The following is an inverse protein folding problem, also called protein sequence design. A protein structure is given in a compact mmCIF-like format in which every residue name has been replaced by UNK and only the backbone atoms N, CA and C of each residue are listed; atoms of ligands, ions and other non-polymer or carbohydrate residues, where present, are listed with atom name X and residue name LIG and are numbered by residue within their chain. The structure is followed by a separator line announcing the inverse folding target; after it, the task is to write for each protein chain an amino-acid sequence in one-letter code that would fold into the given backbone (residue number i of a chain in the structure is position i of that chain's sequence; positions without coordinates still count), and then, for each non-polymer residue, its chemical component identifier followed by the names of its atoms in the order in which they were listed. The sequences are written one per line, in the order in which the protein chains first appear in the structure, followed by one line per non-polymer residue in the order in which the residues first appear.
data_IF_699696100913
#
_entry.id   IF_699696100913
#
_cell.length_a   1.000
_cell.length_b   1.000
_cell.length_c   1.000
_cell.angle_alpha   90.00
_cell.angle_beta   90.00
_cell.angle_gamma   90.00
#
_symmetry.space_group_name_H-M   'P 1'
#
loop_
_entity.id
_entity.type
_entity.pdbx_description
1 polymer ?
#
# COMPACT_ATOMS: atom_id res chain seq x y z
N UNK A 1 16.81 -2.93 -14.88
CA UNK A 1 16.23 -3.18 -13.26
C UNK A 1 17.13 -3.47 -12.55
N UNK A 2 18.06 -2.57 -11.34
CA UNK A 2 18.50 -2.99 -10.85
C UNK A 2 18.62 -4.17 -9.57
N UNK A 3 19.85 -5.16 -9.42
CA UNK A 3 18.79 -6.28 -9.03
C UNK A 3 19.16 -6.24 -7.25
N UNK A 4 18.43 -5.07 -7.17
CA UNK A 4 17.51 -5.40 -5.71
C UNK A 4 16.02 -5.74 -5.72
N UNK A 5 15.75 -6.48 -4.15
CA UNK A 5 15.15 -7.50 -4.08
C UNK A 5 13.89 -6.33 -3.78
N UNK A 6 12.94 -5.78 -4.56
CA UNK A 6 11.47 -5.33 -3.64
C UNK A 6 10.81 -5.81 -3.19
N UNK A 7 11.07 -4.50 -1.60
CA UNK A 7 9.96 -5.16 -0.60
C UNK A 7 8.11 -4.20 -0.52
N UNK A 8 7.68 -4.51 -0.99
CA UNK A 8 6.09 -3.82 -0.91
C UNK A 8 5.56 -4.21 0.11
N UNK A 9 4.75 -2.77 0.73
CA UNK A 9 4.23 -2.06 2.11
C UNK A 9 2.73 -1.71 1.30
N UNK A 10 1.53 -2.36 1.82
CA UNK A 10 -0.07 -1.54 1.05
C UNK A 10 -0.12 -1.13 2.67
N UNK A 11 -0.49 -0.09 2.76
CA UNK A 11 -1.66 0.44 4.20
C UNK A 11 -3.12 0.28 3.96
N UNK A 12 -3.28 -0.41 4.22
CA UNK A 12 -5.01 -0.56 3.35
C UNK A 12 -6.21 0.17 4.76
N UNK A 13 -6.32 1.40 3.89
CA UNK A 13 -7.36 2.04 5.01
C UNK A 13 -8.78 2.89 3.85
N UNK A 14 -10.10 2.88 4.89
CA UNK A 14 -10.69 3.19 3.73
C UNK A 14 -10.38 4.32 2.98
N UNK A 15 -11.40 4.26 2.06
CA UNK A 15 -11.54 5.42 0.75
C UNK A 15 -11.24 6.63 1.38
N UNK A 16 -12.55 6.85 2.38
CA UNK A 16 -12.83 8.14 3.21
C UNK A 16 -11.22 8.76 3.89
N UNK A 17 -10.49 7.80 4.84
CA UNK A 17 -9.45 8.22 5.94
C UNK A 17 -8.35 8.23 4.45
N UNK A 18 -8.01 7.50 2.98
CA UNK A 18 -6.85 8.10 2.49
C UNK A 18 -7.03 9.55 1.65
N UNK A 19 -8.32 10.10 1.16
CA UNK A 19 -8.69 11.18 1.01
C UNK A 19 -8.19 12.23 1.56
N UNK A 20 -9.09 12.38 2.82
CA UNK A 20 -8.95 12.87 4.41
C UNK A 20 -7.07 13.41 4.19
N UNK A 21 -6.30 12.46 4.47
CA UNK A 21 -4.87 12.65 4.90
C UNK A 21 -4.36 13.00 3.60
N UNK A 22 -5.15 12.76 2.42
CA UNK A 22 -4.08 13.86 0.97
C UNK A 22 -4.93 14.97 1.32
N UNK A 23 -6.14 15.52 1.43
CA UNK A 23 -6.19 16.78 1.65
C UNK A 23 -5.50 17.54 2.90
N UNK A 24 -5.55 17.24 3.69
CA UNK A 24 -5.03 17.34 5.24
C UNK A 24 -3.14 17.99 4.92
N UNK A 25 -2.89 17.22 3.83
CA UNK A 25 -1.04 17.39 3.81
C UNK A 25 -1.21 18.51 1.94
N UNK A 26 -1.96 18.43 1.40
CA UNK A 26 -2.18 19.04 0.25
C UNK A 26 -1.71 18.54 -0.68
N UNK A 27 -2.09 17.17 -0.64
CA UNK A 27 -1.63 16.40 -1.82
C UNK A 27 -2.62 15.36 -2.03
N UNK A 28 -3.71 16.18 -2.70
CA UNK A 28 -5.35 15.62 -3.30
C UNK A 28 -4.56 15.27 -4.66
N UNK A 29 -5.46 14.18 -5.16
CA UNK A 29 -5.42 13.85 -6.59
C UNK A 29 -6.97 13.69 -6.80
N UNK A 30 -7.01 14.17 -8.51
CA UNK A 30 -8.43 14.36 -9.08
C UNK A 30 -9.10 12.51 -8.94
N UNK A 31 -10.56 13.06 -8.67
CA UNK A 31 -11.54 12.02 -8.44
C UNK A 31 -11.05 11.12 -9.15
N UNK A 32 -10.69 11.27 -10.71
CA UNK A 32 -10.53 9.98 -12.17
C UNK A 32 -9.25 9.18 -11.24
N UNK A 33 -7.86 9.65 -11.23
CA UNK A 33 -6.99 8.81 -10.31
C UNK A 33 -7.02 8.36 -9.74
N UNK A 34 -7.38 8.84 -8.44
CA UNK A 34 -8.03 8.22 -7.10
C UNK A 34 -9.11 6.79 -7.14
N UNK A 35 -10.26 7.04 -7.98
CA UNK A 35 -11.10 5.81 -8.53
C UNK A 35 -10.21 4.97 -9.72
N UNK A 36 -9.18 5.05 -9.99
CA UNK A 36 -8.48 3.97 -11.08
C UNK A 36 -7.27 3.65 -9.85
N UNK A 37 -7.00 4.38 -9.18
CA UNK A 37 -6.25 3.77 -8.19
C UNK A 37 -6.22 2.43 -7.32
N UNK A 38 -8.04 3.04 -7.09
CA UNK A 38 -8.64 1.72 -5.94
C UNK A 38 -8.77 1.09 -6.93
N UNK A 39 -9.63 0.95 -8.18
CA UNK A 39 -9.80 -0.30 -9.01
C UNK A 39 -7.90 -0.92 -8.94
N UNK A 40 -7.12 -0.48 -9.29
CA UNK A 40 -5.98 -1.50 -9.43
C UNK A 40 -5.34 -1.63 -8.11
N UNK A 41 -5.56 -1.00 -7.00
CA UNK A 41 -5.36 -1.64 -5.71
C UNK A 41 -6.00 -2.34 -5.18
N UNK A 42 -7.37 -2.48 -5.61
CA UNK A 42 -8.40 -3.51 -4.73
C UNK A 42 -7.76 -4.93 -5.08
N UNK A 43 -7.56 -5.28 -6.56
CA UNK A 43 -7.07 -6.66 -7.33
C UNK A 43 -5.67 -7.21 -6.67
N UNK A 44 -4.95 -5.75 -6.00
CA UNK A 44 -3.20 -6.04 -5.54
C UNK A 44 -3.65 -6.76 -3.99
N UNK A 45 -4.72 -5.86 -3.35
CA UNK A 45 -5.13 -6.29 -1.72
C UNK A 45 -5.35 -7.78 -2.07
N UNK A 46 -6.98 -8.09 -3.01
CA UNK A 46 -7.00 -9.40 -2.71
C UNK A 46 -6.40 -10.63 -2.95
N UNK A 47 -5.49 -10.12 -3.77
CA UNK A 47 -4.02 -11.32 -4.26
C UNK A 47 -3.27 -11.41 -2.80
N UNK A 48 -2.82 -11.02 -2.26
CA UNK A 48 -1.88 -10.33 -1.16
C UNK A 48 -2.39 -10.94 0.22
N UNK A 49 -3.77 -10.79 0.17
CA UNK A 49 -4.82 -11.28 0.87
C UNK A 49 -5.00 -12.95 1.11
N UNK A 50 -4.70 -13.30 -0.21
CA UNK A 50 -4.75 -14.64 -0.54
C UNK A 50 -3.22 -15.47 -0.64
N UNK A 51 -1.82 -14.53 0.25
CA UNK A 51 -1.31 -14.90 0.14
C UNK A 51 -0.13 -14.80 -0.82
N UNK A 52 -0.64 -13.96 -2.02
CA UNK A 52 -0.04 -14.20 -3.20
C UNK A 52 1.43 -13.36 -3.23
N UNK A 53 2.38 -13.00 -3.24
CA UNK A 53 2.98 -12.06 -3.59
C UNK A 53 3.01 -11.94 -4.91
N UNK A 54 2.64 -10.16 -5.73
CA UNK A 54 3.05 -9.31 -6.65
C UNK A 54 4.77 -10.03 -7.50
N UNK A 55 4.39 -10.20 -8.63
CA UNK A 55 6.01 -10.72 -9.09
C UNK A 55 6.78 -9.46 -9.40
N UNK A 56 8.22 -9.95 -8.93
CA UNK A 56 9.01 -9.34 -8.71
C UNK A 56 8.86 -8.55 -7.11
N UNK A 57 7.95 -8.80 -6.20
CA UNK A 57 8.51 -8.25 -4.80
C UNK A 57 8.86 -10.07 -4.01
N UNK A 58 9.69 -9.94 -3.45
CA UNK A 58 10.73 -10.76 -2.38
C UNK A 58 9.55 -10.59 -1.03
N UNK A 59 9.21 -9.33 -0.71
CA UNK A 59 7.91 -9.95 0.16
C UNK A 59 6.47 -8.47 -0.01
N UNK A 60 5.64 -8.62 0.54
CA UNK A 60 4.53 -8.03 0.85
C UNK A 60 3.77 -7.95 2.26
N UNK A 61 4.20 -7.01 2.86
CA UNK A 61 3.00 -6.92 3.61
C UNK A 61 2.00 -5.62 3.77
N UNK A 62 0.76 -6.48 4.32
CA UNK A 62 -0.42 -5.70 4.19
C UNK A 62 -0.55 -4.70 5.79
N UNK A 63 -0.76 -3.67 6.19
CA UNK A 63 -0.77 -3.07 7.49
C UNK A 63 -2.39 -2.16 7.57
N UNK A 64 -2.58 -2.40 8.40
CA UNK A 64 -4.21 -1.57 8.77
C UNK A 64 -3.85 0.02 9.03
N UNK A 65 -4.68 0.32 9.58
CA UNK A 65 -4.28 2.14 10.39
C UNK A 65 -3.66 2.15 11.57
N UNK A 66 -4.48 0.54 12.29
CA UNK A 66 -3.58 1.06 13.70
C UNK A 66 -2.17 -0.06 13.94
N UNK A 67 -2.08 -0.77 13.21
CA UNK A 67 -0.53 -1.46 12.51
C UNK A 67 -0.20 -0.48 12.31
N UNK A 68 -0.20 0.53 11.37
CA UNK A 68 0.70 1.45 10.64
C UNK A 68 1.25 2.39 11.81
N UNK A 69 0.27 2.61 13.05
CA UNK A 69 0.18 3.86 13.69
C UNK A 69 1.15 3.31 14.76
N UNK A 70 1.60 2.24 14.99
CA UNK A 70 2.30 1.21 15.44
C UNK A 70 3.62 1.29 15.67
N UNK A 71 3.72 1.26 14.32
CA UNK A 71 4.86 1.03 13.21
C UNK A 71 6.22 2.33 13.53
N UNK A 72 7.33 1.24 14.38
CA UNK A 72 8.59 1.83 14.79
C UNK A 72 9.61 2.04 14.00
N UNK A 73 9.78 0.61 13.04
CA UNK A 73 10.59 0.17 12.50
C UNK A 73 10.23 -0.86 11.58
N UNK A 74 11.04 -0.93 10.10
CA UNK A 74 11.40 -1.46 8.83
C UNK A 74 12.23 -1.95 8.63
N UNK A 75 12.82 -3.14 9.25
CA UNK A 75 14.17 -3.79 8.58
C UNK A 75 14.11 -5.00 7.22
N UNK A 76 15.10 -5.00 6.95
CA UNK A 76 15.12 -5.88 5.69
C UNK A 76 16.29 -6.71 6.23
N UNK A 77 16.06 -8.23 6.32
CA UNK A 77 17.01 -9.15 6.72
C UNK A 77 17.62 -9.54 5.37
N UNK A 78 18.80 -9.35 5.28
CA UNK A 78 19.48 -10.51 4.08
C UNK A 78 19.46 -12.29 4.25
#
# INVERSE_FOLDING_TARGET
RRGGTLHLILLDVSADTARRGQRERGRGVSRFAFHRHRGTTARLLDAVERGESPAGCGSVVLLDRASADGLKRIEFAT
#
